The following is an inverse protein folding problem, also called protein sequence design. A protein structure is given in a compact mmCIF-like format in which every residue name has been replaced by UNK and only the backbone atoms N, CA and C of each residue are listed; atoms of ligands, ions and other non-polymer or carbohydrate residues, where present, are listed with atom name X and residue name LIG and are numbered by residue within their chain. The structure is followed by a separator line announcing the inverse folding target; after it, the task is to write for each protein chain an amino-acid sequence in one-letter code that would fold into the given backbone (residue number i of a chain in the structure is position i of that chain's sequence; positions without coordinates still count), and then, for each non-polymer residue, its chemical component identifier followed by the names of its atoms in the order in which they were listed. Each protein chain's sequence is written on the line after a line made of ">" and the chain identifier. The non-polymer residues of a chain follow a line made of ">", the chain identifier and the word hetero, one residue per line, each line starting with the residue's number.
data_IF_844335149372
#
_entry.id   IF_844335149372
#
_cell.length_a   1.000
_cell.length_b   1.000
_cell.length_c   1.000
_cell.angle_alpha   90.00
_cell.angle_beta   90.00
_cell.angle_gamma   90.00
#
_symmetry.space_group_name_H-M   'P 1'
#
loop_
_entity.id
_entity.type
_entity.pdbx_description
1 polymer ?
#
# COMPACT_ATOMS: atom_id res chain seq x y z
N UNK A 1 8.90 1.15 20.54
CA UNK A 1 8.43 2.36 20.12
C UNK A 1 7.53 1.80 18.67
N UNK A 2 6.01 2.56 18.20
CA UNK A 2 5.46 2.52 17.56
C UNK A 2 6.66 2.48 16.11
N UNK A 3 6.93 1.25 15.07
CA UNK A 3 7.97 1.02 14.14
C UNK A 3 6.71 2.17 13.30
N UNK A 4 7.41 3.05 13.09
CA UNK A 4 7.32 4.43 11.76
C UNK A 4 8.12 3.39 10.38
N UNK A 5 6.84 3.99 9.40
CA UNK A 5 6.63 3.72 8.07
C UNK A 5 8.14 3.68 7.26
N UNK A 6 9.04 4.81 7.55
CA UNK A 6 9.82 4.94 6.96
C UNK A 6 11.22 4.08 7.55
N UNK A 7 11.05 3.21 8.47
CA UNK A 7 12.29 2.15 8.84
C UNK A 7 11.35 0.99 8.13
N UNK A 8 10.58 0.81 8.20
CA UNK A 8 9.72 -0.96 7.27
C UNK A 8 10.42 -1.29 6.00
N UNK A 9 10.47 -0.19 5.04
CA UNK A 9 10.95 0.24 3.83
C UNK A 9 12.45 -0.19 4.06
N UNK A 10 12.91 0.69 4.88
CA UNK A 10 14.76 0.64 5.07
C UNK A 10 15.19 -0.54 5.31
N UNK A 11 14.33 -1.45 6.22
CA UNK A 11 14.46 -2.91 6.94
C UNK A 11 14.45 -3.84 5.59
N UNK A 12 13.39 -3.99 4.74
CA UNK A 12 12.85 -4.13 2.99
C UNK A 12 14.45 -4.50 2.34
N UNK A 13 14.50 -3.19 1.76
CA UNK A 13 15.83 -2.69 1.43
C UNK A 13 17.15 -3.35 1.79
N UNK A 14 17.52 -3.29 3.04
CA UNK A 14 18.79 -3.61 3.78
C UNK A 14 18.46 -4.91 3.61
N UNK A 15 17.72 -6.11 3.87
CA UNK A 15 17.38 -7.11 4.47
C UNK A 15 17.88 -8.15 2.78
N UNK A 16 17.14 -7.29 1.50
CA UNK A 16 17.63 -7.48 0.68
C UNK A 16 19.19 -7.85 -0.29
N UNK A 17 19.60 -6.31 -0.06
CA UNK A 17 20.96 -5.91 -0.16
C UNK A 17 21.64 -6.78 0.80
N UNK A 18 21.86 -7.05 2.18
CA UNK A 18 22.22 -8.21 2.59
C UNK A 18 22.03 -9.32 2.03
N UNK A 19 21.02 -9.96 1.40
CA UNK A 19 21.03 -11.32 0.57
C UNK A 19 21.36 -11.34 -0.63
N UNK A 20 21.67 -10.46 -1.18
CA UNK A 20 22.22 -10.40 -2.44
C UNK A 20 24.07 -10.33 -2.21
N UNK A 21 24.09 -9.96 -1.19
CA UNK A 21 25.72 -9.78 -0.86
C UNK A 21 26.21 -10.96 -0.66
N UNK A 22 25.32 -11.89 0.31
CA UNK A 22 25.87 -13.40 0.70
C UNK A 22 25.74 -14.31 -0.35
N UNK A 23 24.89 -13.95 -1.79
CA UNK A 23 24.78 -15.33 -2.90
C UNK A 23 25.90 -14.83 -3.80
N UNK A 24 26.22 -13.27 -3.43
CA UNK A 24 27.47 -13.37 -4.15
C UNK A 24 28.49 -13.47 -3.71
N UNK A 25 28.39 -14.16 -2.25
CA UNK A 25 29.71 -14.40 -1.44
C UNK A 25 31.10 -13.27 -1.30
N UNK A 26 30.07 -12.00 -1.27
CA UNK A 26 31.15 -11.11 -0.46
C UNK A 26 31.12 -10.59 0.91
N UNK A 27 32.28 -10.18 1.05
CA UNK A 27 32.47 -9.87 3.14
C UNK A 27 32.27 -8.00 2.36
N UNK A 28 32.00 -7.69 3.64
CA UNK A 28 31.69 -6.06 3.74
C UNK A 28 33.16 -5.28 3.49
N UNK A 29 33.85 -6.41 4.06
CA UNK A 29 35.54 -5.54 4.02
C UNK A 29 35.60 -5.61 2.23
N UNK A 30 35.16 -6.35 1.07
CA UNK A 30 35.05 -5.81 0.26
C UNK A 30 34.26 -5.05 -0.58
N UNK A 31 33.11 -4.64 -0.33
CA UNK A 31 32.59 -3.52 -0.32
C UNK A 31 33.38 -2.39 -0.58
N UNK A 32 34.02 -2.12 0.79
CA UNK A 32 34.89 -1.12 1.04
C UNK A 32 35.77 -0.76 0.63
N UNK A 33 36.43 -1.68 0.17
CA UNK A 33 37.76 -1.94 -0.60
C UNK A 33 37.62 -1.52 -2.06
N UNK A 34 36.40 -2.33 -2.75
CA UNK A 34 35.39 -1.77 -3.82
C UNK A 34 35.17 0.28 -3.91
N UNK A 35 34.92 0.48 -2.38
CA UNK A 35 34.46 1.96 -2.63
C UNK A 35 33.15 2.42 -2.95
N UNK A 36 32.55 1.27 -2.87
CA UNK A 36 30.78 1.97 -3.07
C UNK A 36 30.33 2.32 -1.64
N UNK A 37 30.41 1.51 -0.42
CA UNK A 37 30.63 2.21 0.55
C UNK A 37 30.93 1.82 1.67
N UNK A 38 31.25 2.59 3.08
CA UNK A 38 32.13 1.95 3.92
C UNK A 38 31.62 0.97 5.00
N UNK A 39 31.97 0.24 5.65
CA UNK A 39 31.78 -1.11 6.44
C UNK A 39 30.28 -0.28 7.62
N UNK A 40 30.74 0.39 8.27
CA UNK A 40 29.46 1.45 9.05
C UNK A 40 28.43 1.66 8.20
N UNK A 41 28.09 2.53 7.08
CA UNK A 41 27.36 2.48 6.23
C UNK A 41 26.51 1.16 5.80
N UNK A 42 27.34 -0.04 5.46
CA UNK A 42 26.76 -1.15 5.11
C UNK A 42 26.07 -1.71 6.01
N UNK A 43 26.29 -2.02 6.96
CA UNK A 43 25.80 -2.05 8.54
C UNK A 43 24.91 -1.70 9.07
N UNK A 44 24.53 0.00 8.38
CA UNK A 44 23.20 0.61 8.78
C UNK A 44 22.58 0.56 7.67
N UNK A 45 23.04 0.12 6.47
CA UNK A 45 21.70 -0.03 5.23
C UNK A 45 21.19 -1.34 5.28
N UNK A 46 22.10 -2.23 5.64
CA UNK A 46 21.71 -3.88 5.69
C UNK A 46 20.39 -3.73 7.16
N UNK A 47 21.02 -3.18 7.99
CA UNK A 47 19.92 -3.08 9.50
C UNK A 47 18.88 -2.18 9.13
N UNK A 48 18.68 -1.46 8.18
CA UNK A 48 17.77 -0.06 7.47
C UNK A 48 17.43 1.10 8.84
N UNK A 49 18.53 1.23 8.87
CA UNK A 49 18.85 2.47 9.91
C UNK A 49 18.68 4.00 9.54
N UNK A 50 18.89 3.75 8.31
CA UNK A 50 19.12 5.37 7.31
C UNK A 50 18.69 4.96 5.91
N UNK A 51 17.70 6.08 5.67
CA UNK A 51 17.91 6.18 4.17
C UNK A 51 19.16 5.86 3.53
N UNK A 52 18.92 4.79 2.22
CA UNK A 52 20.11 4.89 1.29
C UNK A 52 19.64 5.38 -0.05
N UNK A 53 20.83 6.21 -0.75
CA UNK A 53 20.45 6.50 -2.20
C UNK A 53 20.59 6.03 -3.29
N UNK A 54 19.38 6.32 -4.33
CA UNK A 54 19.57 5.39 -5.38
C UNK A 54 20.83 4.70 -5.98
N UNK A 55 21.91 5.71 -5.89
CA UNK A 55 23.31 5.70 -6.72
C UNK A 55 23.67 4.41 -5.38
N UNK A 56 23.55 4.62 -4.23
CA UNK A 56 24.81 3.71 -3.54
C UNK A 56 24.11 2.12 -3.82
N UNK A 57 22.18 2.30 -3.85
CA UNK A 57 21.59 0.84 -3.93
C UNK A 57 22.14 0.31 -5.51
N UNK A 58 22.35 1.38 -6.73
CA UNK A 58 22.82 0.61 -8.26
C UNK A 58 24.07 0.19 -7.29
N UNK A 59 25.02 1.04 -7.14
CA UNK A 59 26.23 0.77 -6.73
C UNK A 59 26.85 -0.76 -5.90
N UNK A 60 25.85 -1.36 -5.16
CA UNK A 60 25.83 -2.53 -4.45
C UNK A 60 25.14 -3.41 -5.07
N UNK A 61 23.89 -3.32 -6.18
CA UNK A 61 23.50 -4.16 -7.05
C UNK A 61 24.35 -4.60 -7.97
N UNK A 62 25.48 -3.51 -8.73
CA UNK A 62 26.47 -3.93 -9.37
C UNK A 62 27.73 -4.45 -8.90
N UNK A 63 28.10 -4.50 -7.89
CA UNK A 63 28.99 -5.24 -7.04
C UNK A 63 28.92 -6.17 -7.14
N UNK A 64 27.55 -6.77 -6.51
CA UNK A 64 26.74 -8.03 -6.20
C UNK A 64 26.50 -8.82 -7.40
N UNK A 65 26.34 -8.07 -8.35
CA UNK A 65 26.36 -9.15 -9.91
C UNK A 65 24.46 -9.06 -10.11
N UNK A 66 23.63 -8.49 -9.50
CA UNK A 66 22.36 -8.00 -9.64
C UNK A 66 22.36 -7.77 -11.01
N UNK A 67 21.12 -8.57 -11.83
CA UNK A 67 20.43 -8.30 -13.22
C UNK A 67 19.68 -7.07 -13.00
N UNK A 68 19.38 -6.26 -14.16
CA UNK A 68 18.74 -4.86 -14.17
C UNK A 68 17.22 -5.09 -13.41
N UNK A 69 16.34 -5.93 -13.68
CA UNK A 69 15.18 -6.28 -13.22
C UNK A 69 15.03 -5.76 -11.44
N UNK A 70 15.90 -6.65 -10.76
CA UNK A 70 16.43 -6.77 -9.41
C UNK A 70 16.68 -5.55 -8.94
N UNK A 71 17.91 -4.64 -9.59
CA UNK A 71 18.66 -3.60 -9.70
C UNK A 71 17.28 -2.29 -9.20
N UNK A 72 15.83 -2.52 -10.69
CA UNK A 72 15.72 -1.31 -10.64
C UNK A 72 14.51 -1.44 -9.46
N UNK A 73 13.92 -2.58 -9.19
CA UNK A 73 12.95 -2.68 -8.14
C UNK A 73 13.92 -2.45 -7.06
N UNK A 74 15.11 -2.46 -6.65
CA UNK A 74 15.56 -2.51 -5.32
C UNK A 74 15.76 -0.48 -5.19
N UNK A 75 16.02 0.46 -6.88
CA UNK A 75 16.33 1.58 -6.82
C UNK A 75 15.05 2.06 -6.60
N UNK A 76 14.09 1.99 -7.51
CA UNK A 76 12.59 1.89 -6.62
C UNK A 76 11.79 2.03 -4.89
N UNK A 77 12.29 1.05 -4.45
CA UNK A 77 12.24 0.66 -2.87
C UNK A 77 13.17 1.88 -2.22
N UNK A 78 14.13 2.06 -2.40
CA UNK A 78 14.71 3.21 -2.48
C UNK A 78 14.31 4.73 -2.53
N UNK A 79 14.19 5.01 -3.80
CA UNK A 79 13.39 5.92 -4.17
C UNK A 79 12.64 6.06 -3.49
N UNK A 80 11.32 5.34 -3.00
CA UNK A 80 9.98 5.49 -1.87
C UNK A 80 10.35 6.12 -0.79
N UNK A 81 11.73 6.03 -0.41
CA UNK A 81 12.78 6.71 1.05
C UNK A 81 13.11 7.85 0.28
N UNK A 82 13.00 8.69 -0.94
CA UNK A 82 14.08 9.51 -0.83
C UNK A 82 13.83 10.52 -1.68
N UNK A 83 13.02 10.47 -2.91
CA UNK A 83 12.74 11.14 -4.13
C UNK A 83 11.84 10.33 -5.24
N UNK A 84 11.20 11.43 -5.79
CA UNK A 84 10.13 11.30 -6.84
C UNK A 84 9.12 9.91 -6.90
N UNK A 85 7.78 10.03 -6.01
CA UNK A 85 6.77 9.59 -6.14
C UNK A 85 5.95 10.07 -6.89
N UNK A 86 4.72 9.74 -8.05
CA UNK A 86 3.60 10.31 -8.91
C UNK A 86 3.08 11.56 -8.04
N UNK A 87 2.75 11.42 -6.56
CA UNK A 87 2.61 12.07 -5.19
C UNK A 87 3.21 13.65 -5.22
N UNK A 88 4.69 13.77 -5.63
CA UNK A 88 5.03 15.06 -5.75
C UNK A 88 4.65 15.92 -6.13
N UNK A 89 4.33 16.21 -7.73
CA UNK A 89 3.54 16.98 -8.13
C UNK A 89 1.94 17.82 -7.29
N UNK A 90 1.82 17.08 -6.07
CA UNK A 90 0.66 17.04 -5.25
C UNK A 90 1.14 18.24 -4.24
N UNK A 91 2.95 18.04 -3.77
CA UNK A 91 3.53 18.74 -3.01
C UNK A 91 3.09 18.30 -1.00
N UNK A 92 2.66 19.23 -0.84
CA UNK A 92 1.76 19.16 0.42
C UNK A 92 0.98 18.60 1.32
N UNK A 93 -0.22 18.29 -0.26
CA UNK A 93 -1.44 17.20 0.13
C UNK A 93 -1.50 16.10 0.12
N UNK A 94 -0.27 15.71 0.45
CA UNK A 94 0.01 14.30 0.73
C UNK A 94 1.18 14.00 2.11
N UNK A 95 0.05 13.63 3.56
CA UNK A 95 0.51 13.37 4.72
C UNK A 95 1.69 12.88 4.39
N UNK A 96 3.03 13.20 5.52
CA UNK A 96 4.24 12.36 5.13
C UNK A 96 3.63 10.36 6.07
N UNK A 97 2.84 10.50 7.00
CA UNK A 97 2.57 9.07 7.04
C UNK A 97 1.98 8.57 6.18
N UNK A 98 1.39 8.52 4.90
CA UNK A 98 0.53 8.10 3.98
C UNK A 98 1.72 7.85 2.90
N UNK A 99 2.17 8.91 2.44
CA UNK A 99 3.90 9.25 1.26
C UNK A 99 4.26 6.98 1.57
N UNK A 100 4.54 6.77 2.86
CA UNK A 100 5.15 5.40 2.71
C UNK A 100 3.76 4.36 2.24
N UNK A 101 2.51 4.39 2.69
CA UNK A 101 1.76 3.22 2.17
C UNK A 101 1.84 3.57 0.57
N UNK A 102 1.70 5.16 -0.06
CA UNK A 102 2.20 4.66 -1.57
C UNK A 102 3.15 3.90 -1.81
N UNK A 103 4.40 4.10 -1.39
CA UNK A 103 5.43 3.43 -2.00
C UNK A 103 5.26 1.64 -1.34
N UNK A 104 4.52 1.29 -0.35
CA UNK A 104 4.43 -0.27 -0.33
C UNK A 104 3.53 -0.64 -1.15
N UNK A 105 1.99 -0.16 -1.25
CA UNK A 105 1.18 -0.30 -2.35
C UNK A 105 1.60 -0.09 -3.71
N UNK A 106 2.57 0.49 -3.78
CA UNK A 106 3.30 0.26 -5.58
C UNK A 106 4.84 -0.87 -5.48
N UNK A 107 5.24 -1.36 -4.72
CA UNK A 107 5.67 -2.76 -4.49
C UNK A 107 4.75 -3.92 -4.04
N UNK A 108 3.72 -3.79 -3.25
CA UNK A 108 2.60 -5.47 -3.09
C UNK A 108 2.42 -5.95 -4.16
N UNK A 109 2.37 -7.58 -4.26
CA UNK A 109 1.65 -8.10 -5.29
C UNK A 109 0.25 -8.70 -5.06
N UNK A 110 -0.13 -8.66 -4.00
CA UNK A 110 -1.34 -8.72 -3.37
C UNK A 110 -1.87 -7.63 -2.18
N UNK A 111 -2.85 -6.98 -2.40
CA UNK A 111 -3.91 -5.91 -1.53
C UNK A 111 -4.69 -6.65 -0.92
N UNK A 112 -5.55 -6.93 0.41
CA UNK A 112 -6.36 -7.66 1.12
C UNK A 112 -6.45 -6.42 1.95
N UNK A 113 -8.34 -6.04 1.87
CA UNK A 113 -8.66 -5.11 2.52
C UNK A 113 -9.77 -5.39 3.13
N UNK A 114 -10.45 -5.12 4.44
CA UNK A 114 -11.54 -4.83 4.74
C UNK A 114 -11.79 -3.12 5.28
N UNK A 115 -13.07 -2.74 4.27
CA UNK A 115 -13.64 -1.27 4.51
C UNK A 115 -15.20 -1.61 5.19
N UNK A 116 -15.56 -1.07 6.65
CA UNK A 116 -16.86 -1.45 6.60
C UNK A 116 -17.69 -0.01 6.25
N UNK A 117 -17.04 0.75 6.14
CA UNK A 117 -18.22 2.22 6.20
C UNK A 117 -17.77 3.16 4.86
N UNK A 118 -16.20 3.02 4.59
CA UNK A 118 -15.76 3.83 3.38
C UNK A 118 -15.37 2.96 1.84
N UNK A 119 -15.22 3.30 0.87
CA UNK A 119 -15.40 2.66 -0.08
C UNK A 119 -13.71 3.01 -0.36
N UNK A 120 -12.88 2.03 -0.16
CA UNK A 120 -11.14 2.11 -0.79
C UNK A 120 -10.90 2.88 -1.55
N UNK A 121 -9.78 3.45 -1.57
CA UNK A 121 -9.76 4.78 -2.41
C UNK A 121 -9.43 4.64 -3.87
N UNK A 122 -8.57 3.28 -4.17
CA UNK A 122 -8.66 2.45 -5.35
C UNK A 122 -9.69 2.43 -5.96
N UNK A 123 -10.87 2.40 -5.55
CA UNK A 123 -12.16 1.61 -5.83
C UNK A 123 -13.28 2.76 -6.23
N UNK A 124 -12.96 3.93 -5.80
CA UNK A 124 -13.67 4.93 -5.84
C UNK A 124 -14.15 5.93 -6.97
N UNK A 125 -15.26 6.59 -7.24
CA UNK A 125 -15.33 7.30 -8.39
C UNK A 125 -15.42 8.85 -8.12
N UNK A 126 -15.35 9.81 -9.11
CA UNK A 126 -14.28 11.14 -8.89
C UNK A 126 -15.44 12.21 -8.26
N UNK A 127 -16.70 11.66 -8.24
CA UNK A 127 -17.96 12.34 -7.27
C UNK A 127 -18.22 11.86 -5.99
N UNK A 128 -17.64 10.73 -5.86
CA UNK A 128 -17.99 9.47 -4.51
C UNK A 128 -16.42 10.10 -3.91
N UNK A 129 -15.30 10.66 -4.10
CA UNK A 129 -14.05 11.32 -3.53
C UNK A 129 -14.33 12.65 -3.34
N UNK A 130 -15.16 13.57 -4.57
CA UNK A 130 -15.61 14.82 -3.71
C UNK A 130 -16.24 14.72 -2.39
N UNK A 131 -16.98 14.02 -2.64
CA UNK A 131 -18.56 13.99 -1.58
C UNK A 131 -17.61 13.89 -0.01
N UNK A 132 -16.40 12.62 0.17
CA UNK A 132 -15.94 12.49 1.14
C UNK A 132 -14.77 13.44 1.32
N UNK A 133 -14.11 14.17 0.55
CA UNK A 133 -13.17 15.36 0.97
C UNK A 133 -13.79 16.15 0.91
N UNK A 134 -14.91 16.31 0.73
CA UNK A 134 -15.83 18.24 1.23
C UNK A 134 -15.93 17.19 2.73
N UNK A 135 -16.47 16.44 3.05
CA UNK A 135 -17.09 15.88 4.46
C UNK A 135 -16.06 16.28 5.44
N UNK A 136 -14.61 15.30 5.16
CA UNK A 136 -13.68 15.58 6.03
C UNK A 136 -12.52 16.94 5.73
N UNK A 137 -13.44 17.75 4.91
CA UNK A 137 -12.08 18.84 5.09
C UNK A 137 -12.97 20.43 5.18
N UNK A 138 -14.08 20.38 5.89
CA UNK A 138 -15.41 21.47 5.86
C UNK A 138 -14.75 22.69 5.78
N UNK A 139 -13.69 23.58 5.95
CA UNK A 139 -12.94 24.45 5.39
C UNK A 139 -12.29 24.68 4.08
N UNK A 140 -12.28 23.34 3.51
CA UNK A 140 -11.34 23.39 2.09
C UNK A 140 -12.15 24.37 1.08
N UNK A 141 -11.53 25.15 0.29
CA UNK A 141 -11.98 25.93 -0.96
C UNK A 141 -12.33 24.93 -1.71
N UNK A 142 -13.15 24.46 -2.98
CA UNK A 142 -13.11 23.72 -3.67
C UNK A 142 -11.61 23.41 -4.90
N UNK A 143 -11.25 24.42 -4.88
CA UNK A 143 -9.85 24.00 -5.62
C UNK A 143 -8.86 23.47 -4.69
N UNK A 144 -9.19 23.09 -3.26
CA UNK A 144 -8.03 22.57 -2.24
C UNK A 144 -8.59 20.93 -2.45
N UNK A 145 -10.42 21.03 -2.31
CA UNK A 145 -10.90 19.58 -3.27
C UNK A 145 -10.64 18.84 -4.54
N UNK A 146 -10.16 19.74 -5.60
CA UNK A 146 -10.20 19.49 -6.18
C UNK A 146 -8.62 18.55 -6.70
N UNK A 147 -7.68 19.56 -6.02
CA UNK A 147 -6.49 18.71 -5.53
C UNK A 147 -6.58 17.37 -5.09
N UNK A 148 -6.92 17.57 -3.59
CA UNK A 148 -6.82 16.27 -3.69
C UNK A 148 -7.96 15.18 -4.16
N UNK A 149 -8.79 15.40 -5.08
CA UNK A 149 -9.39 14.06 -6.12
C UNK A 149 -8.74 13.74 -6.99
N UNK A 150 -7.48 14.85 -7.64
CA UNK A 150 -6.73 14.69 -8.43
C UNK A 150 -5.42 13.63 -8.17
N UNK A 151 -5.09 14.13 -6.93
CA UNK A 151 -3.80 13.07 -6.30
C UNK A 151 -4.89 11.92 -5.89
N UNK A 152 -6.23 11.06 -5.76
CA UNK A 152 -6.61 10.16 -5.62
C UNK A 152 -6.82 9.29 -6.98
N UNK A 153 -7.24 10.02 -8.36
CA UNK A 153 -6.96 9.67 -9.28
C UNK A 153 -5.87 9.35 -10.14
N UNK A 154 -4.94 9.99 -10.13
CA UNK A 154 -3.10 10.16 -9.99
C UNK A 154 -2.74 8.88 -9.72
N UNK A 155 -3.46 8.20 -8.13
CA UNK A 155 -2.95 7.10 -7.26
C UNK A 155 -3.57 6.09 -8.33
N UNK A 156 -5.02 5.66 -9.05
CA UNK A 156 -5.78 4.91 -9.53
C UNK A 156 -4.87 4.81 -10.41
N UNK A 157 -5.02 5.71 -11.54
CA UNK A 157 -4.18 6.19 -12.80
C UNK A 157 -2.74 5.00 -12.60
N UNK A 158 -1.68 5.24 -11.65
CA UNK A 158 -0.27 4.64 -11.12
C UNK A 158 -0.63 2.92 -11.02
N UNK A 159 -2.12 2.96 -10.70
CA UNK A 159 -1.95 1.19 -9.76
C UNK A 159 -2.53 0.66 -11.29
N UNK A 160 -3.45 1.13 -12.22
CA UNK A 160 -4.32 0.22 -13.08
C UNK A 160 -3.59 0.08 -13.96
N UNK A 161 -2.58 1.85 -14.73
CA UNK A 161 -1.96 1.09 -15.86
C UNK A 161 -0.04 0.55 -15.58
N UNK A 162 -0.14 -0.19 -14.60
CA UNK A 162 0.99 -1.35 -14.59
C UNK A 162 0.59 -2.07 -15.41
N UNK A 163 1.42 -2.60 -16.14
CA UNK A 163 1.68 -4.55 -16.92
C UNK A 163 0.67 -5.45 -16.10
N UNK A 164 1.71 -5.06 -14.86
CA UNK A 164 1.01 -6.23 -13.71
C UNK A 164 0.84 -5.13 -12.45
N UNK A 165 -0.75 -5.27 -12.37
CA UNK A 165 -0.78 -4.77 -10.92
C UNK A 165 -1.04 -5.54 -10.07
N UNK A 166 -0.95 -4.84 -8.99
CA UNK A 166 -1.62 -6.01 -7.14
C UNK A 166 -2.78 -6.68 -7.97
N UNK A 167 -2.86 -7.54 -7.33
CA UNK A 167 -4.36 -8.47 -6.78
C UNK A 167 -4.61 -7.36 -5.77
N UNK A 168 -6.07 -6.85 -5.82
CA UNK A 168 -7.26 -6.35 -5.05
C UNK A 168 -7.93 -7.56 -4.41
N UNK A 169 -8.34 -7.72 -3.44
CA UNK A 169 -9.30 -8.61 -2.16
C UNK A 169 -10.09 -7.68 -1.51
N UNK A 170 -10.75 -7.11 -1.84
CA UNK A 170 -11.92 -6.60 -0.80
C UNK A 170 -12.62 -6.76 -0.45
N UNK A 171 -13.12 -7.04 0.69
CA UNK A 171 -14.24 -7.07 1.65
C UNK A 171 -14.84 -5.71 1.92
N UNK A 172 -16.30 -5.07 1.85
CA UNK A 172 -16.49 -4.06 2.26
C UNK A 172 -17.75 -4.63 3.11
N UNK A 173 -18.11 -3.87 3.97
CA UNK A 173 -19.36 -4.03 5.06
C UNK A 173 -20.29 -3.30 3.84
N UNK A 174 -21.71 -3.44 3.69
CA UNK A 174 -22.97 -3.74 3.27
C UNK A 174 -23.06 -1.90 3.75
N UNK A 175 -23.01 -1.41 4.86
CA UNK A 175 -22.61 0.50 5.87
C UNK A 175 -22.14 0.81 4.34
N UNK A 176 -20.72 0.38 3.79
CA UNK A 176 -20.03 1.32 2.52
C UNK A 176 -20.80 2.17 1.40
N UNK A 177 -21.73 0.65 1.08
CA UNK A 177 -22.70 0.96 -0.45
C UNK A 177 -24.21 1.09 0.40
N UNK A 178 -24.67 1.23 1.76
CA UNK A 178 -25.77 1.63 2.65
C UNK A 178 -25.73 3.38 2.50
N UNK A 179 -24.44 3.71 3.08
CA UNK A 179 -24.69 5.11 3.48
C UNK A 179 -24.43 5.96 1.97
N UNK A 180 -25.61 6.72 2.00
CA UNK A 180 -25.80 8.19 1.05
C UNK A 180 -24.42 8.71 1.00
N UNK A 181 -23.12 8.77 -0.04
CA UNK A 181 -22.09 9.70 0.44
C UNK A 181 -22.79 10.48 -1.33
N UNK A 182 -23.01 11.68 -1.26
CA UNK A 182 -23.10 12.67 -2.55
C UNK A 182 -24.62 12.55 -2.78
N UNK A 183 -24.66 11.51 -2.70
CA UNK A 183 -26.54 11.65 -3.09
C UNK A 183 -26.67 10.12 -3.82
N UNK A 184 -27.80 10.25 -4.24
CA UNK A 184 -28.31 8.94 -5.34
C UNK A 184 -28.11 8.44 -5.88
N UNK A 185 -27.57 10.13 -6.95
CA UNK A 185 -26.96 9.55 -8.19
C UNK A 185 -25.55 9.31 -8.20
N UNK A 186 -24.65 9.89 -7.17
CA UNK A 186 -23.15 9.82 -6.89
C UNK A 186 -23.05 8.10 -6.30
N UNK A 187 -24.11 7.67 -5.87
CA UNK A 187 -24.24 6.36 -5.05
C UNK A 187 -24.36 4.82 -6.37
N UNK A 188 -25.00 5.57 -7.29
CA UNK A 188 -25.85 4.32 -8.23
C UNK A 188 -24.60 4.50 -9.29
N UNK A 189 -23.15 5.54 -9.55
CA UNK A 189 -22.12 5.40 -10.03
C UNK A 189 -21.34 4.98 -9.77
N UNK A 190 -21.52 5.23 -8.13
CA UNK A 190 -20.30 4.28 -7.71
C UNK A 190 -20.29 2.91 -7.76
N UNK A 191 -22.11 2.22 -7.38
CA UNK A 191 -22.02 0.68 -7.43
C UNK A 191 -21.92 0.26 -9.04
N UNK A 192 -22.02 0.84 -9.87
CA UNK A 192 -21.79 0.97 -11.10
C UNK A 192 -20.26 0.82 -11.78
N UNK A 193 -19.68 1.73 -10.96
CA UNK A 193 -18.17 1.12 -11.13
C UNK A 193 -17.68 -0.01 -10.57
N UNK A 194 -18.40 -0.20 -8.70
CA UNK A 194 -17.22 -1.17 -8.37
C UNK A 194 -17.56 -2.60 -9.34
N UNK A 195 -19.01 -3.09 -9.87
CA UNK A 195 -19.32 -4.15 -10.84
C UNK A 195 -18.62 -4.41 -11.88
N UNK A 196 -17.94 -3.01 -12.41
CA UNK A 196 -17.28 -3.16 -13.54
C UNK A 196 -16.12 -3.56 -13.12
N UNK A 197 -15.10 -2.34 -11.98
CA UNK A 197 -13.96 -2.89 -11.81
C UNK A 197 -13.92 -4.63 -11.14
N UNK A 198 -14.71 -5.03 -10.52
CA UNK A 198 -14.87 -6.44 -10.19
C UNK A 198 -14.66 -7.52 -10.72
N UNK A 199 -15.06 -7.17 -12.22
CA UNK A 199 -14.88 -8.17 -13.21
C UNK A 199 -13.75 -8.04 -13.97
N UNK A 200 -12.53 -7.29 -13.63
CA UNK A 200 -10.83 -7.60 -13.97
C UNK A 200 -10.24 -8.50 -13.09
N UNK A 201 -9.56 -9.00 -13.77
CA UNK A 201 -8.62 -10.26 -13.36
C UNK A 201 -8.07 -10.50 -12.08
N UNK A 202 -7.34 -9.11 -11.80
CA UNK A 202 -6.57 -9.08 -10.63
C UNK A 202 -7.51 -8.00 -9.58
N UNK A 203 -8.91 -8.15 -10.13
CA UNK A 203 -9.68 -7.31 -8.65
C UNK A 203 -11.21 -8.53 -8.42
N UNK A 204 -10.98 -8.83 -6.66
CA UNK A 204 -11.84 -9.43 -6.08
C UNK A 204 -12.86 -8.49 -5.08
N UNK A 205 -14.03 -7.86 -5.30
CA UNK A 205 -14.80 -7.32 -4.33
C UNK A 205 -15.98 -8.11 -3.95
N UNK A 206 -15.84 -8.11 -2.66
CA UNK A 206 -17.18 -9.01 -1.67
C UNK A 206 -17.69 -8.22 -0.87
N UNK A 207 -18.56 -7.97 -0.53
CA UNK A 207 -19.65 -7.82 0.44
C UNK A 207 -19.94 -8.14 1.69
N UNK A 208 -19.59 -8.26 2.66
CA UNK A 208 -19.95 -8.69 4.42
C UNK A 208 -21.59 -8.27 4.44
N UNK A 209 -22.50 -8.83 4.63
CA UNK A 209 -23.71 -8.11 4.33
C UNK A 209 -24.48 -8.06 6.31
N UNK A 210 -25.18 -7.91 6.56
CA UNK A 210 -25.87 -7.31 7.75
C UNK A 210 -26.64 -8.53 8.43
N UNK A 211 -26.26 -10.03 7.35
CA UNK A 211 -26.65 -10.80 8.65
C UNK A 211 -25.66 -11.56 8.69
N UNK A 212 -24.44 -11.65 8.40
CA UNK A 212 -22.96 -11.90 9.14
C UNK A 212 -22.73 -11.60 10.82
N UNK A 213 -23.79 -10.42 11.41
CA UNK A 213 -23.59 -10.07 12.44
C UNK A 213 -22.18 -9.48 13.07
N UNK A 214 -22.14 -9.97 14.35
CA UNK A 214 -20.98 -10.03 15.36
C UNK A 214 -19.69 -10.63 14.69
N UNK A 215 -18.61 -10.04 13.80
CA UNK A 215 -17.96 -11.14 12.97
C UNK A 215 -16.23 -10.35 13.81
N UNK A 216 -15.12 -10.71 13.40
CA UNK A 216 -13.54 -10.83 14.11
C UNK A 216 -13.14 -9.47 13.39
N UNK A 217 -13.73 -8.64 12.63
CA UNK A 217 -13.00 -7.59 12.00
C UNK A 217 -13.70 -5.87 12.37
N UNK A 218 -14.62 -6.16 13.04
CA UNK A 218 -15.59 -5.43 13.90
C UNK A 218 -14.50 -3.86 14.38
N UNK A 219 -13.44 -4.17 14.79
CA UNK A 219 -12.86 -3.15 15.72
C UNK A 219 -12.17 -2.23 14.76
N UNK A 220 -11.59 -2.30 13.96
CA UNK A 220 -11.13 -1.38 12.93
C UNK A 220 -10.87 -1.79 10.97
N UNK A 221 -11.11 -1.14 10.66
CA UNK A 221 -10.78 -1.08 9.04
C UNK A 221 -9.42 -1.58 9.31
N UNK A 222 -8.88 -2.16 7.85
CA UNK A 222 -7.39 -2.82 8.01
C UNK A 222 -7.04 -3.21 6.31
N UNK A 223 -5.82 -3.15 5.87
CA UNK A 223 -5.06 -3.46 4.87
C UNK A 223 -3.80 -4.11 4.59
N UNK A 224 -3.96 -5.63 4.30
CA UNK A 224 -2.55 -6.58 4.52
C UNK A 224 -2.09 -5.97 2.83
N UNK A 225 -0.64 -5.81 3.11
CA UNK A 225 0.01 -5.99 1.59
C UNK A 225 0.86 -7.03 1.73
N UNK A 226 0.57 -7.70 0.94
CA UNK A 226 1.87 -9.59 -0.07
C UNK A 226 2.75 -8.81 -0.65
N UNK A 227 4.02 -9.37 -0.01
CA UNK A 227 5.22 -8.64 -1.32
C UNK A 227 5.19 -10.36 -2.32
N UNK A 228 6.04 -10.16 -3.10
CA UNK A 228 6.63 -11.37 -3.65
C UNK A 228 7.59 -12.09 -3.11
N UNK A 229 8.99 -10.87 -2.46
CA UNK A 229 10.03 -11.28 -2.04
C UNK A 229 10.16 -12.06 -0.71
N UNK A 230 10.62 -13.24 -0.63
CA UNK A 230 10.04 -14.23 0.87
C UNK A 230 10.87 -13.34 2.41
N UNK A 231 12.09 -12.43 2.09
CA UNK A 231 12.67 -11.72 2.39
C UNK A 231 11.75 -10.53 3.03
N UNK A 232 10.58 -9.80 2.17
CA UNK A 232 10.13 -8.93 3.15
C UNK A 232 8.97 -9.40 3.57
N UNK A 233 8.65 -8.82 4.81
CA UNK A 233 7.51 -9.58 5.49
C UNK A 233 6.58 -8.86 5.21
N UNK A 234 5.38 -9.22 5.09
CA UNK A 234 4.04 -8.91 4.62
C UNK A 234 3.76 -7.79 5.61
N UNK A 235 2.83 -7.26 5.50
CA UNK A 235 2.28 -5.96 6.31
C UNK A 235 0.95 -5.87 6.89
N UNK A 236 0.48 -5.25 7.53
CA UNK A 236 -0.68 -4.99 8.56
C UNK A 236 -0.68 -3.42 8.67
N UNK A 237 -1.39 -2.73 7.86
CA UNK A 237 -1.46 -1.45 7.85
C UNK A 237 -3.04 -1.31 8.57
N UNK A 238 -2.72 -0.30 9.21
CA UNK A 238 -4.05 0.40 10.09
C UNK A 238 -4.05 1.76 10.32
N UNK A 239 -4.94 2.52 9.62
CA UNK A 239 -4.81 3.73 9.60
C UNK A 239 -6.07 4.61 11.01
N UNK A 240 -6.09 5.45 11.30
CA UNK A 240 -6.33 6.70 12.24
C UNK A 240 -6.77 7.93 11.64
N UNK A 241 -7.23 8.82 12.36
CA UNK A 241 -7.32 10.26 11.89
C UNK A 241 -5.97 11.31 11.70
N UNK A 242 -5.13 10.76 13.16
CA UNK A 242 -3.94 11.42 12.73
C UNK A 242 -2.51 10.60 12.78
N UNK A 243 -3.01 9.24 11.61
CA UNK A 243 -2.05 8.67 11.74
C UNK A 243 -2.45 7.03 11.37
N UNK A 244 -0.99 6.44 11.04
CA UNK A 244 -1.27 4.67 10.83
C UNK A 244 -0.17 4.03 11.36
N UNK A 245 -0.75 2.42 12.05
CA UNK A 245 0.25 1.62 11.79
C UNK A 245 0.73 0.45 10.92
N UNK A 246 2.01 0.26 10.46
CA UNK A 246 2.60 -0.78 10.05
C UNK A 246 3.46 -1.85 10.98
N UNK A 247 2.46 -3.20 10.79
CA UNK A 247 2.38 -4.22 11.48
C UNK A 247 3.21 -5.35 10.83
N UNK A 248 4.62 -5.61 11.28
CA UNK A 248 5.31 -7.20 10.58
C UNK A 248 5.65 -8.29 11.48
N UNK A 249 4.95 -8.06 12.82
CA UNK A 249 5.34 -9.22 13.60
C UNK A 249 4.66 -10.50 12.97
N UNK A 250 5.28 -11.45 12.81
CA UNK A 250 4.81 -12.83 12.50
C UNK A 250 3.26 -13.10 13.15
N UNK A 251 3.30 -12.61 14.35
CA UNK A 251 2.38 -13.17 15.25
C UNK A 251 1.16 -11.98 14.79
N UNK A 252 1.48 -10.61 14.45
CA UNK A 252 0.78 -9.84 14.48
C UNK A 252 -0.17 -9.94 13.37
N UNK A 253 1.08 -10.59 11.94
CA UNK A 253 0.09 -10.87 10.59
C UNK A 253 -0.59 -12.38 10.54
N UNK A 254 -0.70 -12.95 11.29
CA UNK A 254 -1.17 -14.41 11.73
C UNK A 254 -2.62 -14.42 11.71
N UNK A 255 -2.58 -13.14 13.25
CA UNK A 255 -4.02 -12.52 13.90
C UNK A 255 -5.14 -12.09 12.43
N UNK A 256 -4.70 -10.67 11.74
CA UNK A 256 -4.62 -10.14 10.99
C UNK A 256 -5.30 -11.36 9.01
N UNK A 257 -4.54 -12.04 9.22
CA UNK A 257 -4.63 -13.12 7.81
C UNK A 257 -6.10 -13.71 8.62
N UNK A 258 -5.96 -14.23 9.64
CA UNK A 258 -6.97 -15.01 10.31
C UNK A 258 -8.52 -14.40 9.85
N UNK A 259 -8.46 -13.10 10.53
CA UNK A 259 -9.98 -12.27 10.46
C UNK A 259 -10.20 -12.03 9.15
N UNK A 260 -9.35 -11.50 8.15
CA UNK A 260 -9.26 -11.44 6.63
C UNK A 260 -10.48 -12.16 6.55
N UNK A 261 -9.69 -13.35 6.19
CA UNK A 261 -10.29 -14.61 6.37
C UNK A 261 -11.80 -15.41 6.61
N UNK A 262 -12.09 -14.78 7.81
CA UNK A 262 -13.01 -14.92 8.23
C UNK A 262 -14.40 -14.28 7.73
N UNK A 263 -13.64 -12.93 7.61
CA UNK A 263 -14.69 -11.80 6.71
C UNK A 263 -14.96 -12.25 5.30
N UNK A 264 -13.85 -12.82 4.82
CA UNK A 264 -14.24 -13.37 3.37
C UNK A 264 -15.15 -14.44 2.96
N UNK A 265 -14.89 -15.47 3.97
CA UNK A 265 -15.65 -16.30 3.91
C UNK A 265 -17.15 -16.21 4.32
N UNK A 266 -17.37 -15.07 5.42
CA UNK A 266 -18.49 -14.65 5.54
C UNK A 266 -19.59 -13.73 4.56
N UNK A 267 -18.75 -13.10 3.60
CA UNK A 267 -18.84 -12.04 2.48
C UNK A 267 -19.69 -12.58 0.85
N UNK A 268 -20.17 -11.97 0.76
CA UNK A 268 -20.74 -12.78 -0.54
C UNK A 268 -20.24 -11.93 -1.85
N UNK A 269 -20.22 -12.12 -3.04
CA UNK A 269 -19.69 -10.87 -4.61
C UNK A 269 -20.15 -10.46 -4.56
N UNK A 270 -19.88 -8.89 -4.78
CA UNK A 270 -20.65 -7.73 -5.03
C UNK A 270 -21.65 -7.80 -5.82
N UNK A 271 -21.42 -8.45 -7.41
CA UNK A 271 -22.51 -8.70 -8.14
C UNK A 271 -24.19 -9.36 -7.96
N UNK A 272 -23.36 -10.22 -6.61
CA UNK A 272 -24.68 -10.98 -5.87
C UNK A 272 -25.31 -10.14 -4.93
N UNK A 273 -24.23 -8.87 -4.12
CA UNK A 273 -25.16 -8.39 -3.47
C UNK A 273 -26.01 -6.71 -3.97
N UNK A 274 -25.64 -6.93 -4.99
CA UNK A 274 -26.25 -5.42 -6.35
C UNK A 274 -27.37 -6.37 -6.91
N UNK A 275 -27.20 -7.09 -6.78
CA UNK A 275 -29.00 -7.68 -7.88
C UNK A 275 -30.20 -7.37 -6.85
#
# INVERSE_FOLDING_TARGET
>A
MPVTGPTVVRRQLGRRLRRLRQEAARTEQEVERAKVCSRTTLWRIENGKFPVKMNTVRGLCWFYGADPETTDALTRLAGACDEQGWWESHGDAVPDWFRLYLGLEAAATEIQLYDPELIHGLLQTPDYMRAVFRAANRQASEQQIERLVSLRLDRQISYYDRDEPARIVAVLGAGALAREVGGPAVMAEQRAHLANVGRRVRVEIRVLPWSAGAHAAMVSPFILLDFADPDDPDIAYVESHVGARYLERPEELAEYRRIFREVREQSIPIEEHLR
#
